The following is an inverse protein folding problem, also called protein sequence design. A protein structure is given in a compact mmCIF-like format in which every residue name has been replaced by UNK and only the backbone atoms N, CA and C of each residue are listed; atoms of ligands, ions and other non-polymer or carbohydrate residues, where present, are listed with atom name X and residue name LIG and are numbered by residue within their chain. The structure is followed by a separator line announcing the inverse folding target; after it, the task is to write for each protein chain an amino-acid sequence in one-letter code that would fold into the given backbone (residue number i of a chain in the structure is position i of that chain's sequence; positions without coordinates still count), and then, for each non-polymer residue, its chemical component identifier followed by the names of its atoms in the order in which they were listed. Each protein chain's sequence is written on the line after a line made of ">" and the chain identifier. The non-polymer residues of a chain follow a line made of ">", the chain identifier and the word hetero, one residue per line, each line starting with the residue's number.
data_IF_285724706274
#
_entry.id   IF_285724706274
#
_cell.length_a   1.000
_cell.length_b   1.000
_cell.length_c   1.000
_cell.angle_alpha   90.00
_cell.angle_beta   90.00
_cell.angle_gamma   90.00
#
_symmetry.space_group_name_H-M   'P 1'
#
loop_
_entity.id
_entity.type
_entity.pdbx_description
1 polymer ?
#
# COMPACT_ATOMS: atom_id res chain seq x y z
N UNK A 1 -11.25 -1.42 -8.09
CA UNK A 1 -11.45 -0.41 -7.01
C UNK A 1 -10.22 0.54 -7.29
N UNK A 2 -9.98 1.98 -7.78
CA UNK A 2 -9.45 2.98 -7.87
C UNK A 2 -8.73 3.27 -6.96
N UNK A 3 -7.64 3.14 -6.86
CA UNK A 3 -6.60 3.65 -5.76
C UNK A 3 -5.46 4.47 -6.61
N UNK A 4 -4.82 5.67 -5.76
CA UNK A 4 -3.72 6.13 -5.83
C UNK A 4 -2.71 6.37 -5.07
N UNK A 5 -1.16 6.52 -4.77
CA UNK A 5 -0.66 6.80 -4.27
C UNK A 5 0.29 8.36 -4.00
N UNK A 6 -0.08 8.90 -2.96
CA UNK A 6 0.76 10.21 -2.74
C UNK A 6 1.69 10.03 -1.91
N UNK A 7 2.80 10.69 -1.67
CA UNK A 7 4.25 10.33 -0.61
C UNK A 7 3.36 10.01 0.78
N UNK A 8 3.60 9.02 1.27
CA UNK A 8 3.52 8.25 2.33
C UNK A 8 2.56 7.37 2.68
N UNK A 9 1.69 7.40 1.55
CA UNK A 9 0.17 6.98 1.84
C UNK A 9 -1.04 6.80 0.69
N UNK A 10 -1.86 6.02 1.21
CA UNK A 10 -2.85 5.40 0.12
C UNK A 10 -4.29 6.32 -0.25
N UNK A 11 -4.77 6.32 -0.72
CA UNK A 11 -6.04 7.05 -1.08
C UNK A 11 -6.84 6.02 -1.97
N UNK A 12 -8.43 6.53 -1.86
CA UNK A 12 -9.91 6.25 -2.38
C UNK A 12 -10.09 7.35 -2.74
N UNK A 13 -10.13 6.62 -4.20
CA UNK A 13 -11.36 7.86 -4.95
C UNK A 13 -13.00 7.02 -4.97
N UNK A 14 -13.83 7.68 -4.51
CA UNK A 14 -15.25 7.30 -4.89
C UNK A 14 -15.29 8.38 -6.14
N UNK A 15 -15.35 7.48 -7.14
CA UNK A 15 -16.31 7.99 -8.82
C UNK A 15 -17.76 8.46 -8.70
N UNK A 16 -18.39 7.86 -7.76
CA UNK A 16 -19.80 8.76 -7.62
C UNK A 16 -19.96 10.00 -6.37
N UNK A 17 -19.29 10.25 -5.83
CA UNK A 17 -19.08 11.49 -5.34
C UNK A 17 -18.18 12.21 -5.58
N UNK A 18 -17.04 12.14 -6.27
CA UNK A 18 -15.56 12.30 -6.28
C UNK A 18 -14.83 12.80 -5.40
N UNK A 19 -15.45 12.63 -3.88
CA UNK A 19 -14.53 12.10 -2.75
C UNK A 19 -13.41 11.79 -2.28
N UNK A 20 -12.39 12.44 -1.82
CA UNK A 20 -10.92 11.62 -1.66
C UNK A 20 -10.93 11.48 -0.06
N UNK A 21 -10.88 10.17 -0.14
CA UNK A 21 -10.48 10.02 1.56
C UNK A 21 -9.38 8.98 1.98
N UNK A 22 -9.05 8.44 2.71
CA UNK A 22 -8.00 7.86 3.08
C UNK A 22 -8.73 6.91 2.76
N UNK A 23 -7.54 5.61 2.19
CA UNK A 23 -7.99 4.40 2.19
C UNK A 23 -7.94 3.70 3.39
N UNK A 24 -9.05 2.49 3.75
CA UNK A 24 -8.85 2.04 4.60
C UNK A 24 -9.84 0.61 4.19
N UNK A 25 -9.21 -0.73 5.04
CA UNK A 25 -8.32 -0.66 5.91
C UNK A 25 -7.06 -0.27 5.59
N UNK A 26 -6.23 0.42 6.56
CA UNK A 26 -4.96 1.02 6.48
C UNK A 26 -3.62 -0.20 5.73
N UNK A 27 -2.85 0.19 5.11
CA UNK A 27 -1.80 -0.36 4.84
C UNK A 27 -0.85 -0.68 6.24
N UNK A 28 -0.28 -1.90 6.53
CA UNK A 28 0.43 -2.57 7.35
C UNK A 28 1.43 -1.70 7.39
N UNK A 29 2.64 -1.87 8.75
CA UNK A 29 3.69 -0.58 9.03
C UNK A 29 4.52 -1.21 8.27
N UNK A 30 5.28 -0.47 7.04
CA UNK A 30 6.63 -0.38 6.87
C UNK A 30 7.61 -1.75 7.66
N UNK A 31 8.69 -2.43 7.14
CA UNK A 31 9.66 -3.18 7.30
C UNK A 31 10.43 -1.86 7.49
N UNK A 32 11.25 -1.72 8.77
CA UNK A 32 12.47 -1.09 9.32
C UNK A 32 13.59 -1.67 9.21
N UNK A 33 13.90 -2.96 7.99
CA UNK A 33 15.23 -3.64 7.98
C UNK A 33 16.30 -3.18 8.19
N UNK A 34 16.39 -1.64 7.35
CA UNK A 34 17.67 -0.68 7.98
C UNK A 34 17.03 0.10 9.04
N UNK A 35 18.48 0.96 9.58
CA UNK A 35 18.48 1.76 10.75
C UNK A 35 18.10 2.96 9.77
N UNK A 36 17.92 3.03 8.37
CA UNK A 36 17.34 4.52 8.21
C UNK A 36 15.84 4.84 7.97
N UNK A 37 15.80 5.79 8.93
CA UNK A 37 14.39 5.94 9.38
C UNK A 37 13.52 6.36 7.96
N UNK A 38 14.26 6.89 6.97
CA UNK A 38 13.62 7.39 5.94
C UNK A 38 12.41 6.54 4.70
N UNK A 39 13.08 5.22 5.03
CA UNK A 39 12.28 4.62 4.10
C UNK A 39 10.83 4.31 4.88
N UNK A 40 10.83 3.72 6.14
CA UNK A 40 10.51 3.72 7.17
C UNK A 40 8.69 5.29 6.99
N UNK A 41 9.24 6.52 6.21
CA UNK A 41 8.15 7.57 6.10
C UNK A 41 7.85 7.44 4.76
N UNK A 42 8.30 7.29 3.73
CA UNK A 42 8.20 6.88 2.14
C UNK A 42 6.64 6.53 1.85
N UNK A 43 6.03 5.42 2.62
CA UNK A 43 4.85 4.91 2.66
C UNK A 43 5.19 4.17 1.36
N UNK A 44 3.71 3.50 0.76
CA UNK A 44 4.07 2.74 -0.61
C UNK A 44 4.11 4.34 -1.86
N UNK A 45 5.45 3.82 -2.51
CA UNK A 45 5.49 4.51 -3.93
C UNK A 45 4.37 4.47 -4.92
N UNK A 46 3.99 2.92 -4.96
CA UNK A 46 3.08 2.58 -5.91
C UNK A 46 1.95 2.27 -5.73
N UNK A 47 1.11 1.78 -6.07
CA UNK A 47 -0.39 1.17 -6.08
C UNK A 47 -0.97 0.96 -7.42
N UNK A 48 -1.75 -0.09 -7.81
CA UNK A 48 -2.11 -0.38 -8.70
C UNK A 48 -2.87 -1.48 -8.43
N UNK A 49 -5.18 -0.97 -8.89
CA UNK A 49 -5.95 -2.57 -8.59
C UNK A 49 -5.56 -2.89 -10.01
N UNK A 50 -5.97 -4.11 -9.76
CA UNK A 50 -6.33 -5.40 -10.76
C UNK A 50 -7.08 -6.36 -10.38
N UNK A 51 -8.55 -5.97 -11.48
CA UNK A 51 -9.84 -6.46 -10.55
C UNK A 51 -10.18 -6.48 -9.06
N UNK A 52 -10.16 -7.24 -8.59
CA UNK A 52 -10.68 -6.85 -6.95
C UNK A 52 -9.44 -6.40 -5.68
N UNK A 53 -8.47 -6.91 -6.67
CA UNK A 53 -7.15 -6.84 -5.66
C UNK A 53 -6.68 -5.62 -5.97
N UNK A 54 -5.77 -5.01 -4.68
CA UNK A 54 -4.97 -3.79 -4.53
C UNK A 54 -3.21 -4.32 -4.81
N UNK A 55 -2.48 -4.01 -5.18
CA UNK A 55 -0.83 -4.16 -5.42
C UNK A 55 -0.37 -2.20 -4.82
N UNK A 56 0.29 -2.70 -3.91
CA UNK A 56 0.72 -1.55 -3.23
C UNK A 56 2.78 -1.65 -3.32
N UNK A 57 3.61 -0.95 -3.01
CA UNK A 57 4.97 -1.30 -3.33
C UNK A 57 5.68 0.14 -2.83
N UNK A 58 6.42 -0.39 -1.83
CA UNK A 58 7.26 0.31 -0.81
C UNK A 58 8.22 0.05 -0.79
N UNK A 59 9.42 0.81 -0.82
CA UNK A 59 11.15 0.35 -0.49
C UNK A 59 11.54 -0.87 -0.47
N UNK A 60 11.05 -1.26 0.74
CA UNK A 60 10.67 -3.10 0.89
C UNK A 60 10.02 -3.65 1.29
N UNK A 61 8.63 -3.26 1.12
CA UNK A 61 7.71 -4.37 0.92
C UNK A 61 6.75 -4.29 -0.57
N UNK A 62 6.54 -5.19 -0.49
CA UNK A 62 4.77 -5.38 -1.52
C UNK A 62 3.88 -6.27 -0.74
N UNK A 63 2.53 -5.22 -0.76
CA UNK A 63 1.20 -5.58 0.08
C UNK A 63 0.38 -5.95 -0.88
N UNK A 64 -0.20 -6.56 -0.88
CA UNK A 64 -1.77 -7.65 -1.66
C UNK A 64 -2.78 -7.10 -0.54
N UNK A 65 -3.87 -6.51 -1.60
CA UNK A 65 -5.01 -6.85 -1.15
C UNK A 65 -6.15 -7.19 -1.42
N UNK A 66 -6.93 -8.09 -0.73
CA UNK A 66 -7.83 -9.08 -1.40
C UNK A 66 -9.21 -8.64 -1.36
N UNK A 67 -9.90 -7.34 -0.94
CA UNK A 67 -10.73 -7.00 -0.86
C UNK A 67 -11.33 -6.99 0.92
N UNK A 68 -10.72 -7.39 1.22
CA UNK A 68 -10.93 -7.81 2.96
C UNK A 68 -9.97 -7.48 3.74
N UNK A 69 -8.71 -8.01 3.64
CA UNK A 69 -7.51 -8.12 4.35
C UNK A 69 -6.28 -7.78 3.59
N UNK A 70 -4.80 -6.85 4.14
CA UNK A 70 -3.93 -7.14 3.70
C UNK A 70 -2.97 -8.35 4.13
N UNK A 71 -2.18 -8.29 2.81
CA UNK A 71 -1.13 -9.39 2.93
C UNK A 71 0.17 -8.90 2.67
N UNK A 72 1.26 -9.13 3.66
CA UNK A 72 2.23 -8.82 2.87
C UNK A 72 3.06 -9.98 2.12
N UNK A 73 3.63 -9.71 0.87
CA UNK A 73 4.17 -10.72 0.18
C UNK A 73 5.58 -10.46 0.34
N UNK A 74 6.46 -11.94 0.91
CA UNK A 74 7.80 -11.64 1.56
C UNK A 74 8.69 -12.38 0.48
N UNK A 75 9.53 -12.25 -0.04
CA UNK A 75 10.88 -12.62 -0.88
C UNK A 75 10.98 -13.89 -0.08
N UNK A 76 10.97 -15.66 -1.06
CA UNK A 76 10.80 -16.41 -0.43
C UNK A 76 12.09 -16.90 0.15
N UNK A 77 13.07 -16.68 -0.13
CA UNK A 77 14.54 -16.49 0.66
C UNK A 77 14.69 -15.14 1.73
N UNK A 78 13.78 -14.77 2.15
CA UNK A 78 14.09 -13.32 2.96
C UNK A 78 12.93 -14.29 4.35
N UNK A 79 13.48 -14.34 5.46
CA UNK A 79 12.74 -15.09 6.75
C UNK A 79 11.49 -13.85 7.13
#
# INVERSE_FOLDING_TARGET
>A
MPASVRPGRLWRLDLQSNAVSRFEPRLPKLNRLDSNPEYALGGPFFAQAFGDVIWAVADKDIFRFDGQQWERIKHPDLP
#
